data_IF_159078288597
#
_entry.id   IF_159078288597
#
_cell.length_a   1.000
_cell.length_b   1.000
_cell.length_c   1.000
_cell.angle_alpha   90.00
_cell.angle_beta   90.00
_cell.angle_gamma   90.00
#
_symmetry.space_group_name_H-M   'P 1'
#
loop_
_entity.id
_entity.type
_entity.pdbx_description
1 polymer ?
#
# COMPACT_ATOMS: atom_id res chain seq x y z
N UNK A 1 -12.79 -9.98 3.59
CA UNK A 1 -11.63 -9.78 4.79
C UNK A 1 -12.74 -8.86 5.80
N UNK A 2 -12.44 -9.51 7.21
CA UNK A 2 -12.76 -8.78 8.31
C UNK A 2 -11.97 -8.12 8.70
N UNK A 3 -11.37 -6.63 8.64
CA UNK A 3 -10.12 -5.77 9.01
C UNK A 3 -10.40 -5.47 10.63
N UNK A 4 -9.90 -6.28 11.26
CA UNK A 4 -9.96 -6.48 13.32
C UNK A 4 -9.79 -4.73 13.37
N UNK A 5 -10.20 -3.84 12.50
CA UNK A 5 -10.32 -2.42 12.65
C UNK A 5 -10.47 -1.70 10.95
N UNK A 6 -11.53 -1.49 10.50
CA UNK A 6 -11.98 -0.97 9.58
C UNK A 6 -11.77 0.48 9.43
N UNK A 7 -10.97 0.94 8.47
CA UNK A 7 -10.94 2.67 8.30
C UNK A 7 -12.62 3.26 8.52
N UNK A 8 -12.39 4.42 8.88
CA UNK A 8 -14.03 5.36 9.93
C UNK A 8 -14.20 5.57 8.38
N UNK A 9 -15.52 5.87 8.14
CA UNK A 9 -16.51 6.63 6.89
C UNK A 9 -15.96 7.39 6.93
N UNK A 10 -15.15 8.34 7.27
CA UNK A 10 -14.96 10.13 8.02
C UNK A 10 -13.83 9.81 6.90
N UNK A 11 -12.92 9.17 7.04
CA UNK A 11 -11.64 9.51 6.12
C UNK A 11 -11.40 8.88 4.84
N UNK A 12 -12.21 7.57 4.46
CA UNK A 12 -12.99 7.66 3.49
C UNK A 12 -13.62 8.67 2.57
N UNK A 13 -14.59 9.24 3.32
CA UNK A 13 -14.79 10.56 2.52
C UNK A 13 -14.26 11.77 2.36
N UNK A 14 -13.45 11.87 3.26
CA UNK A 14 -11.78 13.17 3.11
C UNK A 14 -11.30 12.45 2.02
N UNK A 15 -10.93 11.27 1.65
CA UNK A 15 -9.87 10.84 0.06
C UNK A 15 -10.65 11.59 -0.71
N UNK A 16 -12.05 10.85 -0.80
CA UNK A 16 -13.06 11.38 -1.74
C UNK A 16 -13.30 13.12 -1.74
N UNK A 17 -13.26 13.16 -0.96
CA UNK A 17 -13.39 14.93 -0.77
C UNK A 17 -12.23 15.71 -1.67
N UNK A 18 -11.27 15.08 -1.48
CA UNK A 18 -9.93 16.04 -1.97
C UNK A 18 -9.91 15.40 -3.45
N UNK A 19 -10.17 14.47 -3.92
CA UNK A 19 -10.58 14.08 -5.25
C UNK A 19 -11.49 14.96 -5.96
N UNK A 20 -12.82 14.99 -5.36
CA UNK A 20 -13.67 16.06 -5.98
C UNK A 20 -13.17 17.51 -6.27
N UNK A 21 -12.58 17.98 -5.42
CA UNK A 21 -12.57 19.07 -4.98
C UNK A 21 -11.79 19.43 -6.48
N UNK A 22 -10.41 18.43 -7.13
CA UNK A 22 -10.04 19.01 -8.40
C UNK A 22 -10.41 19.26 -9.56
N UNK A 23 -11.89 19.16 -9.47
CA UNK A 23 -12.83 19.12 -10.75
C UNK A 23 -13.81 20.14 -10.40
N UNK A 24 -13.91 20.72 -9.42
CA UNK A 24 -14.62 22.16 -8.63
C UNK A 24 -14.67 23.16 -9.36
N UNK A 25 -15.35 23.37 -10.22
CA UNK A 25 -14.48 25.17 -11.10
C UNK A 25 -15.54 26.22 -10.50
N UNK A 26 -15.99 26.51 -9.01
CA UNK A 26 -16.64 27.24 -8.33
C UNK A 26 -16.63 26.80 -6.80
N UNK A 27 -16.46 28.19 -5.83
CA UNK A 27 -16.48 28.16 -4.77
C UNK A 27 -17.58 27.65 -4.36
N UNK A 28 -18.71 27.68 -4.46
CA UNK A 28 -19.92 27.51 -4.24
C UNK A 28 -20.29 26.03 -4.17
N UNK A 29 -19.57 25.38 -5.59
CA UNK A 29 -19.55 23.96 -5.45
C UNK A 29 -18.54 23.14 -4.79
N UNK A 30 -17.44 23.67 -4.14
CA UNK A 30 -16.98 23.38 -3.29
C UNK A 30 -17.16 23.09 -1.84
N UNK A 31 -17.88 24.04 -1.46
CA UNK A 31 -18.74 24.34 -0.40
C UNK A 31 -19.52 22.96 -0.20
N UNK A 32 -20.07 22.97 -1.25
CA UNK A 32 -21.39 21.51 -1.34
C UNK A 32 -20.57 20.99 -1.42
N UNK A 33 -19.22 20.34 -2.01
CA UNK A 33 -18.56 19.64 -1.82
C UNK A 33 -18.24 19.11 -0.78
N UNK A 34 -17.73 20.36 0.63
CA UNK A 34 -17.53 19.71 1.65
C UNK A 34 -18.80 19.90 2.57
N UNK A 35 -20.10 20.33 2.25
CA UNK A 35 -21.10 20.33 2.96
C UNK A 35 -21.72 18.58 3.27
N UNK A 36 -22.00 18.09 2.05
CA UNK A 36 -22.16 16.65 1.48
C UNK A 36 -20.64 15.23 2.26
N UNK A 37 -19.90 15.90 2.35
CA UNK A 37 -18.68 15.25 3.29
C UNK A 37 -18.82 15.67 4.45
N UNK A 38 -20.17 16.59 5.10
CA UNK A 38 -20.12 16.80 6.59
C UNK A 38 -19.38 17.51 7.05
N UNK A 39 -18.20 18.47 6.10
CA UNK A 39 -17.19 19.24 6.97
C UNK A 39 -17.80 20.51 7.46
N UNK A 40 -18.84 20.95 7.41
CA UNK A 40 -19.27 21.67 7.42
C UNK A 40 -20.55 22.14 8.32
N UNK A 41 -20.12 21.42 9.76
CA UNK A 41 -20.36 21.14 11.24
C UNK A 41 -19.99 22.56 11.89
N UNK A 42 -20.68 23.39 12.49
CA UNK A 42 -19.70 24.36 13.35
C UNK A 42 -18.46 23.80 14.02
N UNK A 43 -18.34 23.03 14.30
CA UNK A 43 -16.68 22.45 15.25
C UNK A 43 -15.85 22.61 13.97
N UNK A 44 -16.03 22.28 12.95
CA UNK A 44 -14.79 22.47 11.64
C UNK A 44 -15.11 24.14 10.77
N UNK A 45 -15.88 24.98 10.99
CA UNK A 45 -15.78 26.22 10.34
C UNK A 45 -15.78 27.15 11.73
N UNK A 46 -15.60 26.60 12.57
CA UNK A 46 -14.78 27.34 14.24
C UNK A 46 -13.23 27.49 13.88
N UNK A 47 -13.17 26.66 13.01
CA UNK A 47 -11.47 26.52 12.91
C UNK A 47 -11.36 27.92 11.61
N UNK A 48 -9.74 28.54 11.74
CA UNK A 48 -9.82 29.64 10.79
C UNK A 48 -10.14 28.97 9.36
N UNK A 49 -10.92 29.60 8.85
CA UNK A 49 -11.37 29.29 7.40
C UNK A 49 -10.76 29.76 6.46
N UNK A 50 -9.56 30.53 6.43
CA UNK A 50 -7.73 30.40 5.60
C UNK A 50 -7.70 28.93 5.63
N UNK A 51 -8.01 28.06 6.39
CA UNK A 51 -6.71 26.68 6.72
C UNK A 51 -7.55 25.69 6.08
N UNK A 52 -9.03 25.44 5.98
CA UNK A 52 -9.66 24.56 5.36
C UNK A 52 -9.26 24.66 4.10
N UNK A 53 -9.07 23.55 3.34
CA UNK A 53 -8.82 23.24 1.51
C UNK A 53 -10.20 23.12 0.67
N UNK A 54 -10.26 24.35 0.26
CA UNK A 54 -11.72 24.60 -0.76
C UNK A 54 -11.40 24.13 -2.20
N UNK A 55 -9.80 24.53 -2.19
CA UNK A 55 -9.32 24.72 -3.79
C UNK A 55 -8.23 24.14 -3.70
N UNK A 56 -8.23 22.78 -4.36
CA UNK A 56 -6.54 22.45 -3.78
C UNK A 56 -5.81 22.70 -5.08
N UNK A 57 -5.56 24.00 -6.10
CA UNK A 57 -4.99 24.63 -6.38
C UNK A 57 -4.07 25.70 -5.60
N UNK A 58 -4.72 26.13 -4.20
CA UNK A 58 -3.97 25.99 -2.97
C UNK A 58 -2.92 25.50 -2.74
N UNK A 59 -2.95 24.04 -2.93
CA UNK A 59 -1.69 23.17 -2.77
C UNK A 59 -0.81 23.28 -3.38
N UNK A 60 0.32 23.64 -2.96
CA UNK A 60 1.71 23.64 -4.23
C UNK A 60 2.03 22.43 -4.01
N UNK A 61 2.40 21.89 -5.27
CA UNK A 61 3.22 20.61 -5.61
C UNK A 61 4.26 20.42 -4.59
N UNK A 62 4.56 19.00 -4.11
CA UNK A 62 5.82 18.51 -3.24
C UNK A 62 6.98 19.32 -3.76
N UNK A 63 8.03 19.75 -3.15
CA UNK A 63 9.05 20.57 -2.95
C UNK A 63 10.17 19.36 -3.61
N UNK A 64 11.14 19.92 -4.73
CA UNK A 64 12.03 18.94 -5.42
C UNK A 64 12.80 18.27 -4.02
N UNK A 65 13.15 16.89 -3.86
CA UNK A 65 13.78 16.15 -3.60
C UNK A 65 14.64 15.47 -3.50
N UNK A 66 16.07 15.86 -2.97
CA UNK A 66 17.20 15.33 -3.74
C UNK A 66 17.26 14.12 -3.76
N UNK A 67 16.55 12.84 -2.91
CA UNK A 67 16.53 11.77 -2.77
C UNK A 67 15.40 11.05 -4.26
N UNK A 68 14.48 11.98 -4.79
CA UNK A 68 14.04 11.54 -6.25
C UNK A 68 14.46 12.12 -6.68
N UNK A 69 15.31 11.73 -7.63
CA UNK A 69 15.67 12.07 -9.30
C UNK A 69 16.25 11.29 -9.93
N UNK A 70 16.54 11.23 -11.35
CA UNK A 70 17.11 10.13 -12.40
C UNK A 70 18.72 9.75 -11.38
N UNK A 71 18.51 8.87 -11.93
CA UNK A 71 19.97 7.87 -11.23
C UNK A 71 19.51 7.52 -9.59
N UNK A 72 18.89 7.89 -8.97
CA UNK A 72 19.00 7.46 -7.62
C UNK A 72 18.75 5.85 -7.43
N UNK A 73 19.23 5.21 -6.56
CA UNK A 73 19.12 3.80 -6.05
C UNK A 73 19.48 3.32 -4.88
N UNK A 74 18.33 2.40 -4.48
CA UNK A 74 17.78 2.58 -3.01
C UNK A 74 17.76 0.64 -2.97
N UNK A 75 18.30 0.23 -2.37
CA UNK A 75 18.25 -0.92 -2.08
C UNK A 75 17.69 -1.34 -0.12
N UNK A 76 17.26 -2.02 0.17
CA UNK A 76 16.23 -3.02 1.07
C UNK A 76 15.95 -4.14 1.00
N UNK A 77 14.71 -4.39 1.82
CA UNK A 77 13.84 -5.59 1.64
C UNK A 77 12.31 -5.16 1.35
N UNK A 78 11.79 -6.62 1.05
CA UNK A 78 10.59 -6.69 0.90
C UNK A 78 9.85 -7.80 1.46
N UNK A 79 8.80 -8.06 2.69
CA UNK A 79 8.64 -8.76 3.76
C UNK A 79 6.99 -9.03 3.49
N UNK A 80 6.70 -10.28 3.26
CA UNK A 80 5.45 -10.82 3.38
C UNK A 80 4.57 -10.99 4.51
N UNK A 81 3.45 -10.61 4.34
CA UNK A 81 2.77 -10.36 5.47
C UNK A 81 2.69 -11.75 6.74
N UNK A 82 3.38 -11.37 7.84
CA UNK A 82 3.62 -12.67 8.72
C UNK A 82 1.97 -12.78 8.88
N UNK A 83 1.61 -13.77 9.39
CA UNK A 83 0.38 -14.07 9.84
C UNK A 83 -0.11 -14.04 11.63
N UNK A 84 1.07 -13.46 12.26
CA UNK A 84 1.33 -13.33 13.51
C UNK A 84 0.76 -11.97 14.16
N UNK A 85 0.05 -11.39 14.13
CA UNK A 85 -0.19 -10.38 15.98
C UNK A 85 -0.44 -10.95 16.34
N UNK A 86 0.36 -10.82 18.17
CA UNK A 86 0.06 -11.74 19.12
C UNK A 86 -1.25 -11.99 19.60
N UNK A 87 -1.06 -12.99 19.90
CA UNK A 87 -2.06 -13.31 21.53
C UNK A 87 -1.78 -13.65 22.51
N UNK A 88 -1.64 -13.29 23.19
CA UNK A 88 -1.25 -13.08 24.99
C UNK A 88 -2.14 -14.01 25.18
N UNK A 89 -1.45 -15.43 25.41
CA UNK A 89 -2.00 -16.83 26.51
C UNK A 89 -2.79 -16.38 27.58
N UNK A 90 -3.61 -15.95 27.80
CA UNK A 90 -4.07 -16.05 29.21
C UNK A 90 -4.91 -17.37 29.44
N UNK A 91 -4.10 -18.42 30.44
CA UNK A 91 -3.98 -19.36 31.18
C UNK A 91 -5.54 -19.45 31.74
N UNK A 92 -6.48 -19.98 31.82
CA UNK A 92 -7.28 -20.76 33.00
C UNK A 92 -8.61 -21.04 32.24
N UNK A 93 -8.95 -22.65 32.99
CA UNK A 93 -9.03 -24.04 32.95
C UNK A 93 -10.28 -24.77 32.61
N UNK A 94 -10.36 -25.77 32.39
CA UNK A 94 -11.20 -27.29 32.14
C UNK A 94 -12.83 -27.21 32.38
N UNK A 95 -13.85 -27.44 31.78
CA UNK A 95 -14.63 -28.63 31.84
C UNK A 95 -16.18 -28.78 31.02
N UNK A 96 -17.11 -29.46 30.92
CA UNK A 96 -16.65 -30.28 30.06
C UNK A 96 -18.14 -31.11 29.59
N UNK A 97 -17.68 -31.92 28.54
CA UNK A 97 -18.73 -32.95 27.71
C UNK A 97 -19.74 -32.67 26.75
N UNK A 98 -20.24 -33.13 25.46
CA UNK A 98 -20.83 -33.33 24.31
C UNK A 98 -20.42 -33.92 23.63
N UNK A 99 -20.38 -35.31 23.31
CA UNK A 99 -19.96 -36.50 22.73
C UNK A 99 -20.73 -36.50 21.56
N UNK A 100 -19.82 -36.84 20.09
CA UNK A 100 -20.14 -37.34 19.09
C UNK A 100 -19.63 -37.81 18.01
N UNK A 101 -18.75 -38.97 18.30
CA UNK A 101 -17.66 -39.43 17.82
C UNK A 101 -17.94 -39.94 15.71
N UNK A 102 -17.11 -39.58 15.04
CA UNK A 102 -17.76 -40.20 13.85
C UNK A 102 -17.27 -41.76 13.03
N UNK A 103 -17.93 -42.58 13.30
CA UNK A 103 -17.78 -43.77 12.79
C UNK A 103 -17.15 -44.38 11.60
N UNK A 104 -16.11 -44.52 11.55
CA UNK A 104 -15.32 -45.19 10.15
C UNK A 104 -15.56 -46.67 9.58
N UNK A 105 -15.82 -46.59 8.71
CA UNK A 105 -16.75 -48.15 8.01
C UNK A 105 -15.61 -48.37 6.94
N UNK A 106 -14.84 -49.51 7.52
CA UNK A 106 -13.75 -50.29 6.28
C UNK A 106 -14.24 -50.56 5.19
N UNK A 107 -13.82 -50.21 3.83
CA UNK A 107 -14.41 -50.56 2.94
C UNK A 107 -12.97 -50.76 2.20
N UNK A 108 -13.06 -52.14 2.20
CA UNK A 108 -11.61 -52.71 1.35
C UNK A 108 -11.78 -52.60 -0.37
N UNK A 109 -10.15 -52.72 -0.57
CA UNK A 109 -10.08 -52.26 -2.12
C UNK A 109 -9.47 -50.72 -3.39
N UNK A 110 -8.71 -50.71 -3.63
CA UNK A 110 -8.61 -50.52 -4.72
C UNK A 110 -9.10 -49.09 -5.16
N UNK A 111 -7.97 -48.05 -5.07
CA UNK A 111 -7.76 -47.08 -6.17
C UNK A 111 -7.51 -45.51 -5.51
N UNK A 112 -6.43 -44.74 -6.01
CA UNK A 112 -6.99 -43.44 -5.10
C UNK A 112 -6.67 -42.33 -6.02
N UNK A 113 -8.31 -42.43 -6.79
CA UNK A 113 -8.73 -41.03 -7.17
C UNK A 113 -9.89 -40.48 -6.86
N UNK A 114 -10.68 -39.47 -6.97
CA UNK A 114 -12.29 -39.29 -6.64
C UNK A 114 -12.95 -39.24 -5.82
N UNK A 115 -12.85 -38.89 -4.89
CA UNK A 115 -14.34 -38.46 -4.04
C UNK A 115 -14.29 -36.86 -4.29
N UNK A 116 -15.64 -37.46 -5.01
CA UNK A 116 -17.02 -35.94 -5.60
C UNK A 116 -17.81 -35.48 -4.41
N UNK A 117 -17.32 -34.58 -3.56
CA UNK A 117 -18.50 -34.00 -2.06
C UNK A 117 -19.40 -33.21 -3.12
N UNK A 118 -20.19 -33.08 -2.97
CA UNK A 118 -21.32 -32.18 -3.54
C UNK A 118 -22.21 -31.56 -2.41
N UNK A 119 -21.94 -30.22 -1.75
CA UNK A 119 -22.99 -29.64 -1.13
C UNK A 119 -23.86 -28.95 -1.62
N UNK A 120 -24.78 -28.12 -1.02
CA UNK A 120 -26.22 -27.75 -1.98
C UNK A 120 -25.92 -26.35 -1.89
N UNK A 121 -24.78 -25.56 -1.37
CA UNK A 121 -24.84 -23.96 -1.94
C UNK A 121 -23.59 -23.75 -2.67
N UNK A 122 -23.71 -23.41 -4.10
CA UNK A 122 -23.04 -23.07 -5.15
C UNK A 122 -22.13 -21.93 -5.17
N UNK A 123 -20.49 -22.59 -4.62
CA UNK A 123 -19.21 -21.38 -4.39
C UNK A 123 -18.31 -22.65 -4.40
N UNK A 124 -17.53 -22.53 -5.50
CA UNK A 124 -15.99 -22.91 -5.69
C UNK A 124 -15.14 -21.81 -5.78
N UNK A 125 -13.68 -21.42 -5.63
CA UNK A 125 -13.13 -22.35 -4.91
C UNK A 125 -12.09 -21.10 -3.48
N UNK A 126 -11.49 -22.27 -2.81
CA UNK A 126 -10.26 -21.62 -2.23
C UNK A 126 -9.53 -22.93 -1.72
N UNK A 127 -7.97 -22.83 -2.13
CA UNK A 127 -7.09 -24.17 -2.17
C UNK A 127 -6.08 -23.71 -2.20
N UNK A 128 -5.41 -22.84 -1.34
CA UNK A 128 -3.59 -22.49 -0.83
C UNK A 128 -3.39 -22.45 0.83
N UNK A 129 -4.21 -22.87 1.56
CA UNK A 129 -4.14 -22.60 3.03
C UNK A 129 -3.83 -24.15 4.07
N UNK A 130 -3.51 -25.19 2.91
CA UNK A 130 -2.68 -26.11 3.92
C UNK A 130 -1.36 -26.36 3.79
N UNK A 131 -0.36 -26.18 4.66
CA UNK A 131 1.25 -26.43 4.71
C UNK A 131 1.46 -25.13 5.50
N UNK A 132 0.53 -24.67 7.04
CA UNK A 132 1.39 -23.72 7.70
C UNK A 132 2.36 -24.78 8.79
N UNK A 133 2.98 -25.52 8.38
CA UNK A 133 3.80 -26.57 9.40
C UNK A 133 5.41 -26.60 8.70
N UNK A 134 6.11 -25.49 8.98
CA UNK A 134 7.23 -25.58 8.30
C UNK A 134 8.00 -24.23 8.86
N UNK A 135 8.81 -24.19 9.63
CA UNK A 135 10.45 -23.25 10.05
C UNK A 135 9.79 -21.52 10.02
N UNK A 136 9.42 -20.83 10.90
CA UNK A 136 9.48 -19.58 11.02
C UNK A 136 11.09 -18.66 10.78
N UNK A 137 11.67 -19.03 9.33
CA UNK A 137 12.48 -17.88 8.65
C UNK A 137 11.72 -16.93 8.15
N UNK A 138 11.89 -15.63 8.24
CA UNK A 138 11.57 -14.17 8.06
C UNK A 138 11.41 -14.67 6.50
N UNK A 139 10.21 -14.32 5.72
CA UNK A 139 9.72 -14.16 4.73
C UNK A 139 10.49 -13.08 3.93
N UNK A 140 11.32 -12.59 3.95
CA UNK A 140 12.15 -11.15 3.50
C UNK A 140 13.34 -11.77 2.37
N UNK A 141 12.93 -10.47 1.61
CA UNK A 141 13.70 -10.92 0.00
C UNK A 141 14.41 -9.31 -0.20
N UNK A 142 15.74 -9.64 -0.43
CA UNK A 142 16.62 -8.04 -0.88
C UNK A 142 15.37 -7.63 -1.92
N UNK A 143 15.46 -6.44 -2.06
CA UNK A 143 15.30 -5.43 -2.89
C UNK A 143 15.84 -4.23 -3.23
N UNK A 144 16.19 -3.94 -4.91
CA UNK A 144 17.18 -2.92 -5.00
C UNK A 144 15.80 -1.96 -6.39
N UNK A 145 15.74 -0.22 -5.92
CA UNK A 145 14.80 0.23 -6.86
C UNK A 145 16.13 1.44 -7.94
N UNK A 146 15.97 1.43 -8.72
CA UNK A 146 16.63 2.51 -9.82
C UNK A 146 15.73 3.38 -9.83
N UNK A 147 15.83 4.90 -9.63
CA UNK A 147 14.90 5.97 -10.62
C UNK A 147 15.69 6.12 -11.80
N UNK A 148 14.39 6.21 -12.84
CA UNK A 148 15.12 6.56 -14.22
C UNK A 148 14.70 7.93 -14.32
N UNK A 149 13.62 8.26 -14.49
CA UNK A 149 13.33 9.30 -14.82
C UNK A 149 12.16 10.12 -14.09
N UNK A 150 11.57 11.54 -13.74
CA UNK A 150 10.85 11.93 -12.87
C UNK A 150 10.14 13.29 -14.04
N UNK A 151 8.84 12.87 -14.30
CA UNK A 151 8.12 14.23 -15.29
C UNK A 151 7.21 15.11 -14.05
N UNK A 152 7.67 16.20 -13.88
CA UNK A 152 7.27 17.23 -12.83
C UNK A 152 6.10 17.56 -13.42
N UNK A 153 5.38 18.01 -14.57
CA UNK A 153 4.01 18.26 -15.37
C UNK A 153 3.68 17.09 -14.86
N UNK A 154 3.61 16.00 -15.17
CA UNK A 154 2.56 15.06 -15.10
C UNK A 154 2.58 14.20 -13.64
N UNK A 155 3.02 14.53 -12.79
CA UNK A 155 3.69 14.44 -11.65
C UNK A 155 3.57 12.80 -11.67
N UNK A 156 4.82 12.20 -12.54
CA UNK A 156 4.93 10.32 -12.16
C UNK A 156 6.85 10.42 -12.29
N UNK A 157 6.81 9.26 -12.53
CA UNK A 157 8.62 8.96 -12.32
C UNK A 157 8.16 7.55 -13.10
N UNK A 158 8.81 7.02 -13.89
CA UNK A 158 9.79 6.06 -14.03
C UNK A 158 11.15 5.39 -13.72
N UNK A 159 11.55 3.41 -13.13
CA UNK A 159 11.69 2.78 -12.52
C UNK A 159 12.50 1.72 -13.01
N UNK A 160 13.31 0.89 -12.09
CA UNK A 160 13.54 -0.32 -12.31
C UNK A 160 13.52 -0.79 -10.96
N UNK A 161 12.74 -2.33 -10.87
CA UNK A 161 12.85 -2.56 -9.32
C UNK A 161 13.34 -4.35 -9.56
N UNK A 162 14.28 -4.57 -8.71
CA UNK A 162 15.42 -6.11 -8.71
C UNK A 162 14.75 -6.60 -7.58
N UNK A 163 14.29 -7.95 -7.29
CA UNK A 163 13.96 -8.55 -6.66
C UNK A 163 15.21 -9.75 -6.50
N UNK A 164 15.62 -10.16 -5.21
CA UNK A 164 16.70 -11.28 -4.94
C UNK A 164 15.95 -12.70 -4.43
N UNK A 165 16.71 -13.41 -4.19
CA UNK A 165 16.27 -14.31 -3.60
C UNK A 165 15.47 -14.57 -2.93
N UNK A 166 13.85 -14.54 -4.04
CA UNK A 166 12.65 -14.72 -3.25
C UNK A 166 12.20 -16.07 -2.68
N UNK A 167 11.86 -16.06 -1.50
CA UNK A 167 11.23 -17.72 -1.30
C UNK A 167 10.64 -18.19 -1.72
N UNK A 168 10.83 -18.96 -2.89
CA UNK A 168 10.11 -20.43 -3.27
C UNK A 168 10.10 -21.14 -2.58
N UNK A 169 8.77 -21.99 -2.00
CA UNK A 169 8.31 -23.07 -1.78
C UNK A 169 8.65 -24.40 -2.56
N UNK A 170 8.81 -24.05 -3.82
CA UNK A 170 8.74 -25.27 -5.05
C UNK A 170 10.20 -25.92 -4.84
N UNK A 171 11.04 -24.40 -5.15
CA UNK A 171 12.65 -24.81 -5.51
C UNK A 171 13.70 -23.66 -4.42
N UNK A 172 14.45 -23.97 -3.63
CA UNK A 172 15.53 -22.86 -3.16
C UNK A 172 16.71 -23.08 -4.32
N UNK A 173 16.45 -22.18 -5.15
CA UNK A 173 17.27 -21.40 -5.92
C UNK A 173 17.42 -19.89 -5.55
N UNK A 174 18.80 -19.81 -4.62
CA UNK A 174 19.35 -18.84 -4.41
C UNK A 174 19.84 -17.80 -4.96
N UNK A 175 19.57 -17.98 -6.07
CA UNK A 175 20.09 -17.07 -7.42
C UNK A 175 18.71 -16.59 -7.96
N UNK A 176 17.78 -16.25 -7.61
CA UNK A 176 16.56 -15.48 -8.61
C UNK A 176 16.86 -14.31 -8.47
N UNK A 177 16.74 -13.45 -9.51
CA UNK A 177 16.85 -12.69 -9.55
C UNK A 177 15.95 -11.99 -10.87
N UNK A 178 15.32 -11.48 -10.30
CA UNK A 178 13.81 -10.65 -11.36
C UNK A 178 13.87 -8.93 -11.22
N UNK A 179 14.03 -8.75 -12.75
CA UNK A 179 14.13 -7.25 -12.84
C UNK A 179 12.72 -7.04 -13.67
N UNK A 180 11.65 -6.00 -13.01
CA UNK A 180 10.78 -5.35 -13.80
C UNK A 180 10.71 -4.00 -13.84
N UNK A 181 10.36 -3.28 -14.72
CA UNK A 181 9.58 -2.10 -15.15
C UNK A 181 8.74 -1.45 -14.12
N UNK A 182 9.03 -0.46 -13.52
CA UNK A 182 7.87 0.30 -13.30
C UNK A 182 7.62 1.97 -13.62
N UNK A 183 6.21 2.24 -13.49
CA UNK A 183 6.21 3.60 -13.05
C UNK A 183 5.45 3.83 -12.00
N UNK A 184 5.12 5.26 -11.71
CA UNK A 184 4.98 5.50 -10.53
C UNK A 184 4.10 7.25 -10.39
N UNK A 185 2.88 7.34 -9.79
CA UNK A 185 2.59 8.59 -9.67
C UNK A 185 2.97 9.52 -8.31
N UNK A 186 2.92 10.41 -8.10
CA UNK A 186 3.77 11.55 -7.20
C UNK A 186 2.42 12.03 -7.04
N UNK A 187 2.19 11.69 -5.68
CA UNK A 187 0.45 12.86 -4.70
C UNK A 187 0.99 13.99 -4.75
N UNK A 188 -0.10 14.94 -5.28
CA UNK A 188 0.25 16.42 -5.54
C UNK A 188 -0.86 17.21 -5.32
N UNK A 189 -1.93 16.24 -5.10
CA UNK A 189 -3.49 16.72 -5.04
C UNK A 189 -4.07 17.64 -5.87
N UNK A 190 -3.29 17.30 -6.72
CA UNK A 190 -3.96 18.57 -8.01
C UNK A 190 -3.86 17.56 -9.63
N UNK A 191 -2.66 16.62 -9.13
CA UNK A 191 -2.65 15.86 -10.84
C UNK A 191 -2.95 14.23 -10.45
N UNK A 192 -2.68 13.87 -9.39
CA UNK A 192 -2.78 12.91 -8.24
C UNK A 192 -3.27 13.12 -6.85
N UNK A 193 -4.02 12.57 -6.04
CA UNK A 193 -4.81 12.81 -5.04
C UNK A 193 -4.70 11.31 -4.33
N UNK A 194 -4.83 11.09 -3.43
CA UNK A 194 -4.91 9.79 -1.98
C UNK A 194 -5.92 8.81 -2.73
N UNK A 195 -6.91 9.28 -3.54
CA UNK A 195 -7.59 8.16 -4.27
C UNK A 195 -6.81 7.74 -5.31
N UNK A 196 -7.37 6.32 -5.33
CA UNK A 196 -6.76 5.40 -6.47
C UNK A 196 -7.67 5.38 -7.89
N UNK A 197 -7.56 5.66 -8.73
CA UNK A 197 -8.34 5.35 -10.06
C UNK A 197 -8.03 4.48 -10.90
N UNK A 198 -6.69 4.44 -11.39
CA UNK A 198 -6.10 3.67 -12.32
C UNK A 198 -6.26 1.83 -12.29
N UNK A 199 -6.17 1.67 -10.99
CA UNK A 199 -5.47 0.56 -10.33
C UNK A 199 -6.99 0.02 -9.61
N UNK A 200 -7.08 -1.71 -9.30
CA UNK A 200 -8.06 -2.13 -8.41
C UNK A 200 -8.38 -2.16 -7.37
N UNK A 201 -8.07 -0.40 -6.80
CA UNK A 201 -8.39 0.05 -5.37
C UNK A 201 -9.27 0.72 -5.61
N UNK A 202 -9.97 1.31 -4.64
CA UNK A 202 -10.84 2.50 -4.05
C UNK A 202 -10.67 3.09 -3.38
N UNK A 203 -11.44 4.07 -2.54
CA UNK A 203 -11.18 4.67 -1.25
C UNK A 203 -11.37 4.12 0.15
N UNK A 204 -12.15 2.98 0.07
CA UNK A 204 -12.21 1.97 1.35
C UNK A 204 -11.12 1.18 1.44
N UNK A 205 -10.03 0.80 0.43
CA UNK A 205 -8.89 0.74 0.11
C UNK A 205 -8.02 1.49 0.35
N UNK A 206 -7.58 2.70 -0.25
CA UNK A 206 -7.00 3.74 -0.03
C UNK A 206 -6.79 4.22 1.79
N UNK A 207 -8.22 4.44 1.98
CA UNK A 207 -7.96 4.53 3.78
C UNK A 207 -7.20 3.67 4.58
N UNK A 208 -7.08 2.38 3.75
CA UNK A 208 -6.77 0.81 4.85
C UNK A 208 -5.12 1.35 4.44
N UNK A 209 -4.63 1.69 3.43
CA UNK A 209 -3.39 1.49 3.06
C UNK A 209 -2.81 2.51 3.61
N UNK A 210 -3.01 4.09 3.28
CA UNK A 210 -2.62 4.96 3.30
C UNK A 210 -2.06 5.15 4.74
N UNK A 211 -3.06 5.13 6.16
CA UNK A 211 -3.02 4.94 7.62
C UNK A 211 -2.21 4.03 7.68
N UNK A 212 -1.65 3.40 7.14
CA UNK A 212 -0.25 2.28 8.20
C UNK A 212 0.65 3.10 7.52
N UNK A 213 1.11 3.98 7.11
CA UNK A 213 2.32 4.42 5.94
C UNK A 213 2.69 6.00 7.20
N UNK A 214 3.68 6.27 7.05
CA UNK A 214 4.22 7.64 7.49
C UNK A 214 3.74 8.54 5.97
N UNK A 215 3.14 9.81 6.81
CA UNK A 215 3.31 10.20 8.12
C UNK A 215 2.00 9.60 8.85
N UNK A 216 1.31 9.06 8.36
CA UNK A 216 -0.32 8.42 8.58
C UNK A 216 -0.72 7.65 9.72
N UNK A 217 0.49 6.59 10.43
CA UNK A 217 0.97 5.13 10.96
C UNK A 217 0.54 5.47 12.46
N UNK A 218 0.39 6.68 12.63
CA UNK A 218 0.65 7.04 14.53
C UNK A 218 -0.28 8.07 14.70
N UNK A 219 -1.60 8.40 13.69
CA UNK A 219 -2.74 9.29 14.04
C UNK A 219 -3.60 8.42 14.11
N UNK A 220 -4.62 8.97 15.19
CA UNK A 220 -6.03 8.41 14.80
C UNK A 220 -6.95 9.02 13.26
N UNK A 221 -7.75 8.09 13.18
CA UNK A 221 -8.52 8.45 11.53
C UNK A 221 -9.03 10.06 11.93
N UNK A 222 -9.49 10.32 13.16
CA UNK A 222 -9.95 11.61 12.97
C UNK A 222 -9.05 12.59 12.99
N UNK A 223 -7.70 12.49 13.71
CA UNK A 223 -6.41 13.67 13.75
C UNK A 223 -5.94 13.61 11.66
N UNK A 224 -5.62 12.35 11.19
CA UNK A 224 -5.55 12.05 9.74
C UNK A 224 -6.81 13.05 8.99
N UNK A 225 -7.81 12.83 9.43
CA UNK A 225 -8.78 13.42 8.80
C UNK A 225 -8.79 14.99 8.82
N UNK A 226 -8.45 15.47 9.51
CA UNK A 226 -8.46 17.02 10.14
C UNK A 226 -6.84 17.70 9.65
N UNK A 227 -6.33 16.80 9.40
CA UNK A 227 -4.80 17.14 9.11
C UNK A 227 -5.02 17.06 7.38
N UNK A 228 -5.89 16.17 6.84
CA UNK A 228 -5.80 16.02 5.28
C UNK A 228 -6.58 17.46 4.58
N UNK A 229 -7.33 17.90 5.65
CA UNK A 229 -8.08 18.60 5.20
C UNK A 229 -7.53 20.80 5.29
N UNK A 230 -6.51 20.97 6.12
CA UNK A 230 -5.62 21.76 6.65
C UNK A 230 -4.62 21.91 5.41
N UNK A 231 -4.65 22.98 5.01
CA UNK A 231 -3.68 23.56 3.59
C UNK A 231 -2.78 23.74 4.69
N UNK A 232 -2.37 24.18 6.07
CA UNK A 232 -1.38 24.37 6.19
C UNK A 232 -0.54 23.19 6.93
N UNK A 233 -1.34 22.01 7.39
CA UNK A 233 -0.75 20.97 7.66
C UNK A 233 -0.16 20.27 6.58
N UNK A 234 -0.89 20.15 5.47
CA UNK A 234 -0.84 19.49 4.44
C UNK A 234 0.51 20.16 3.44
N UNK A 235 0.71 21.27 3.34
CA UNK A 235 1.87 21.87 2.74
C UNK A 235 3.10 22.46 3.88
N UNK A 236 3.09 22.66 5.23
CA UNK A 236 3.98 22.59 6.15
C UNK A 236 4.26 21.26 6.26
N UNK A 237 4.12 20.08 7.05
CA UNK A 237 4.27 19.13 7.57
C UNK A 237 3.87 18.11 7.03
N UNK A 238 2.87 17.80 5.87
CA UNK A 238 2.94 16.04 5.08
C UNK A 238 4.41 16.95 3.85
N UNK A 239 4.00 18.06 3.05
CA UNK A 239 4.84 18.30 1.61
C UNK A 239 6.25 18.22 2.38
N UNK A 240 6.47 18.85 3.47
CA UNK A 240 7.52 19.39 3.66
C UNK A 240 8.83 18.01 4.29
N UNK A 241 7.63 16.75 4.84
CA UNK A 241 8.50 15.83 5.69
C UNK A 241 8.46 14.73 4.63
N UNK A 242 7.31 14.85 3.91
CA UNK A 242 7.61 13.46 2.81
C UNK A 242 6.61 13.81 1.48
N UNK A 243 6.79 12.55 0.69
CA UNK A 243 6.50 12.30 -0.70
C UNK A 243 5.93 11.08 -0.80
N UNK A 244 4.63 11.20 -1.26
CA UNK A 244 3.61 9.94 -1.26
C UNK A 244 3.82 9.84 -3.06
N UNK A 245 3.40 8.61 -2.91
CA UNK A 245 3.33 7.92 -4.33
C UNK A 245 2.55 6.26 -4.22
N UNK A 246 2.32 6.23 -5.68
CA UNK A 246 1.78 4.72 -6.16
C UNK A 246 2.75 4.44 -7.15
N UNK A 247 3.34 3.71 -6.88
CA UNK A 247 4.13 2.76 -8.03
C UNK A 247 4.05 1.16 -8.82
N UNK A 248 3.78 1.31 -9.68
CA UNK A 248 3.22 0.21 -10.45
C UNK A 248 4.07 -0.60 -11.67
N UNK A 249 4.75 -2.23 -11.04
CA UNK A 249 5.43 -2.69 -12.16
C UNK A 249 4.45 -2.95 -13.30
N UNK A 250 5.04 -2.81 -14.44
CA UNK A 250 4.22 -2.78 -15.73
C UNK A 250 4.66 -4.13 -16.31
N UNK A 251 6.14 -4.51 -16.28
CA UNK A 251 6.55 -5.58 -17.51
C UNK A 251 7.65 -6.28 -17.04
N UNK A 252 8.16 -8.02 -16.80
CA UNK A 252 9.14 -8.44 -16.44
C UNK A 252 10.22 -7.71 -17.68
N UNK A 253 11.41 -7.68 -17.03
CA UNK A 253 12.58 -7.47 -18.42
C UNK A 253 13.73 -8.53 -17.81
N UNK A 254 13.49 -9.74 -17.08
CA UNK A 254 14.18 -10.92 -16.99
C UNK A 254 13.48 -11.73 -17.78
N UNK A 255 14.24 -12.75 -18.51
CA UNK A 255 13.46 -14.12 -18.89
C UNK A 255 12.00 -14.58 -18.33
N UNK A 256 10.98 -15.47 -18.68
CA UNK A 256 10.26 -16.13 -18.39
C UNK A 256 10.48 -16.86 -17.09
N UNK A 257 11.53 -17.90 -17.57
CA UNK A 257 12.19 -18.93 -16.97
C UNK A 257 12.35 -18.65 -15.38
N UNK A 258 12.50 -17.22 -14.80
CA UNK A 258 13.04 -16.62 -13.77
C UNK A 258 11.80 -16.23 -12.73
N UNK A 259 11.03 -16.25 -13.60
CA UNK A 259 9.58 -16.15 -12.71
C UNK A 259 8.84 -16.92 -12.01
N UNK A 260 9.63 -16.77 -10.76
CA UNK A 260 9.49 -17.93 -9.70
C UNK A 260 7.88 -17.34 -8.92
N UNK A 261 7.09 -17.76 -9.11
CA UNK A 261 5.40 -17.74 -8.91
C UNK A 261 5.13 -15.63 -7.84
N UNK A 262 5.49 -15.33 -8.56
CA UNK A 262 5.96 -13.38 -8.41
C UNK A 262 4.54 -12.74 -9.60
N UNK A 263 3.57 -12.00 -8.83
CA UNK A 263 2.36 -11.32 -9.57
C UNK A 263 3.35 -9.70 -9.35
N UNK A 264 3.12 -9.40 -10.20
CA UNK A 264 3.10 -7.55 -10.67
C UNK A 264 1.91 -7.26 -11.02
N UNK A 265 0.74 -7.85 -10.49
CA UNK A 265 -0.47 -7.29 -11.10
C UNK A 265 -1.05 -6.39 -9.81
N UNK A 266 -0.95 -6.39 -9.15
CA UNK A 266 -1.19 -5.15 -8.21
C UNK A 266 0.13 -3.60 -8.05
N UNK A 267 0.30 -3.00 -7.14
CA UNK A 267 0.79 -1.81 -6.74
C UNK A 267 1.45 -1.41 -5.51
N UNK A 268 2.25 -0.44 -5.27
CA UNK A 268 2.85 -0.24 -3.85
C UNK A 268 2.00 1.38 -3.52
N UNK A 269 1.55 1.30 -2.38
CA UNK A 269 1.77 2.34 -1.41
C UNK A 269 2.61 3.29 -1.29
N UNK A 270 3.60 4.19 -1.15
CA UNK A 270 4.86 4.89 -0.92
C UNK A 270 4.73 6.14 -0.25
N UNK A 271 5.65 5.75 0.78
CA UNK A 271 6.29 7.32 1.27
C UNK A 271 7.73 6.88 1.46
N UNK A 272 7.93 8.29 0.75
CA UNK A 272 9.75 8.85 0.66
C UNK A 272 9.87 9.74 1.90
N UNK A 273 10.72 9.69 2.50
CA UNK A 273 10.89 10.49 4.16
C UNK A 273 11.68 11.52 3.61
N UNK A 274 11.52 12.72 3.29
CA UNK A 274 12.67 13.70 2.51
C UNK A 274 14.15 13.84 3.19
N UNK A 275 14.08 13.93 4.67
CA UNK A 275 15.38 14.03 5.37
C UNK A 275 16.20 13.11 5.23
N UNK A 276 15.86 11.44 5.27
CA UNK A 276 16.51 11.12 5.77
C UNK A 276 16.49 10.09 4.36
N UNK A 277 15.56 10.28 2.79
CA UNK A 277 15.88 8.98 2.18
C UNK A 277 14.94 8.13 1.97
N UNK A 278 14.69 7.46 3.77
CA UNK A 278 13.84 6.64 3.64
C UNK A 278 12.80 6.09 2.85
N UNK A 279 12.31 5.05 2.07
CA UNK A 279 11.29 4.88 1.22
C UNK A 279 10.57 3.59 2.35
N UNK A 280 9.22 3.75 2.79
CA UNK A 280 8.31 2.62 3.13
C UNK A 280 7.06 2.61 2.09
N UNK A 281 7.00 1.25 2.20
CA UNK A 281 5.83 0.80 1.60
C UNK A 281 4.91 -0.15 1.16
N UNK A 282 3.96 -0.32 1.12
CA UNK A 282 3.05 -1.49 0.96
C UNK A 282 2.44 -2.02 -0.54
N UNK A 283 2.80 -3.01 -0.53
CA UNK A 283 1.95 -3.67 -1.77
C UNK A 283 0.73 -4.33 -1.57
N UNK A 284 -0.20 -3.85 -2.53
CA UNK A 284 -1.57 -4.42 -2.96
C UNK A 284 -1.90 -4.71 -3.79
N UNK A 285 -2.57 -6.06 -3.94
CA UNK A 285 -3.01 -6.60 -4.90
C UNK A 285 -4.36 -7.87 -4.26
N UNK A 286 -5.28 -7.18 -4.92
CA UNK A 286 -6.53 -8.75 -4.40
C UNK A 286 -6.04 -9.45 -4.39
N UNK A 287 -5.60 -10.64 -5.48
CA UNK A 287 -5.11 -11.84 -5.05
C UNK A 287 -3.76 -12.70 -4.20
N UNK A 288 -3.45 -11.26 -3.63
CA UNK A 288 -1.95 -11.70 -3.07
C UNK A 288 -2.00 -11.39 -1.21
N UNK A 289 -1.26 -12.35 -0.36
CA UNK A 289 -1.39 -11.66 0.91
C UNK A 289 -1.44 -10.10 1.10
N UNK A 290 -2.12 -9.72 2.03
CA UNK A 290 -2.26 -7.75 2.16
C UNK A 290 -1.13 -7.41 2.78
N UNK A 291 -0.59 -6.26 2.92
CA UNK A 291 0.79 -5.34 3.62
C UNK A 291 1.36 -6.06 3.44
N UNK A 292 2.40 -6.78 2.48
CA UNK A 292 3.66 -6.78 2.25
C UNK A 292 4.62 -5.57 2.29
N UNK A 293 5.54 -5.30 3.39
CA UNK A 293 5.57 -4.50 3.36
C UNK A 293 7.57 -3.82 2.47
N UNK A 294 7.50 -3.18 1.85
CA UNK A 294 8.54 -2.83 0.97
C UNK A 294 9.19 -1.51 2.17
N UNK A 295 10.72 -1.75 2.28
CA UNK A 295 11.55 -0.67 3.09
C UNK A 295 12.51 -0.68 1.75
N UNK A 296 13.26 0.53 2.35
CA UNK A 296 14.36 1.06 0.86
C UNK A 296 15.00 2.10 1.49
N UNK A 297 16.52 2.02 1.59
CA UNK A 297 17.37 2.97 2.04
C UNK A 297 18.11 3.56 0.48
N UNK A 298 18.62 4.92 0.91
CA UNK A 298 19.30 5.27 -0.59
C UNK A 298 20.60 4.66 -0.36
N UNK A 299 21.08 4.39 -1.32
CA UNK A 299 22.48 3.50 -1.31
C UNK A 299 23.70 4.58 -1.35
N UNK A 300 23.02 5.56 -1.63
CA UNK A 300 24.37 7.17 -0.96
C UNK A 300 23.57 7.11 -0.41
N UNK A 301 24.82 7.63 0.65
CA UNK A 301 24.43 8.45 2.10
C UNK A 301 24.64 9.66 2.01
N UNK A 302 24.89 10.38 1.35
CA UNK A 302 24.80 11.97 0.98
C UNK A 302 24.05 12.61 0.02
N UNK A 303 23.48 13.54 0.52
CA UNK A 303 22.61 14.71 -0.28
C UNK A 303 24.01 15.34 -0.97
N UNK A 304 23.63 14.82 -2.74
CA UNK A 304 24.50 15.37 -3.32
C UNK A 304 23.69 16.33 -4.12
N UNK A 305 23.62 17.73 -4.24
CA UNK A 305 23.25 18.71 -4.76
C UNK A 305 23.32 18.19 -6.51
N UNK A 306 22.39 18.30 -7.29
CA UNK A 306 22.44 17.95 -8.70
C UNK A 306 23.32 18.55 -9.45
N UNK A 307 24.69 17.78 -9.86
CA UNK A 307 25.93 18.39 -10.57
C UNK A 307 25.48 19.10 -12.11
N UNK A 308 24.37 18.62 -12.89
CA UNK A 308 24.14 19.30 -13.90
C UNK A 308 22.68 19.21 -14.55
N UNK A 309 22.25 19.98 -15.41
CA UNK A 309 20.79 19.35 -16.54
C UNK A 309 21.63 19.66 -17.49
N UNK A 310 21.15 18.97 -18.50
CA UNK A 310 21.03 19.04 -20.01
C UNK A 310 19.60 19.86 -20.48
N UNK A 311 20.38 20.76 -21.29
CA UNK A 311 18.92 21.48 -22.47
C UNK A 311 18.91 21.05 -23.63
#
# INVERSE_FOLDING_TARGET
MHLDNPPSPRLKETIKYLDRLRYSNSFEESLTSAAAGGFVSMDFLSWDEDDFILDTTSIAPPPMCSWLRPGMVFSGSQRAASSGGGAVLAQHPSSPSGGQDPIIVNGSESNPARVGVRTSSGRRYMANNIYHLGSGKDENWPVKVTIHNINPCDMTLSGTMEAYNIPDKTTPSHDAHIVTFLEGEIIDFNTHTLETKNFTANADIDSTYWRELHPFKNLTDDEMTRNLVSRKWVTEELCRGWILMRWKERCFITPTDSRQGLTISGFYYISLHRESGHIEGLYYDPGSSPYQQLSLQPENKKMVRPSYSFR
#
